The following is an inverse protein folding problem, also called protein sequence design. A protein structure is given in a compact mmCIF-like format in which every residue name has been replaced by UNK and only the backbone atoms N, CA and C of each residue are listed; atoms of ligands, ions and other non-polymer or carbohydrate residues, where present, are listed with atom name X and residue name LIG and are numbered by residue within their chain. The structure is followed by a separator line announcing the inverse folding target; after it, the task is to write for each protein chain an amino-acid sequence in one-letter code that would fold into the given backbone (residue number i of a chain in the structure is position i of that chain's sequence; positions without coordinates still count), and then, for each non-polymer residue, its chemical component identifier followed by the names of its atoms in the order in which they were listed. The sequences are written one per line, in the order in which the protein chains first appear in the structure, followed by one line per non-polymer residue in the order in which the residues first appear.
data_IF_310461223103
#
_entry.id   IF_310461223103
#
_cell.length_a   1.000
_cell.length_b   1.000
_cell.length_c   1.000
_cell.angle_alpha   90.00
_cell.angle_beta   90.00
_cell.angle_gamma   90.00
#
_symmetry.space_group_name_H-M   'P 1'
#
loop_
_entity.id
_entity.type
_entity.pdbx_description
1 polymer ?
#
# COMPACT_ATOMS: atom_id res chain seq x y z
N UNK A 1 10.76 13.05 6.87
CA UNK A 1 11.51 11.99 7.57
C UNK A 1 12.28 11.24 6.68
N UNK A 2 13.46 10.71 6.05
CA UNK A 2 14.03 10.16 4.87
C UNK A 2 14.62 8.45 5.53
N UNK A 3 13.32 8.25 6.26
CA UNK A 3 13.53 6.86 7.13
C UNK A 3 12.91 5.80 6.54
N UNK A 4 13.86 4.26 6.16
CA UNK A 4 13.45 3.30 5.60
C UNK A 4 11.80 2.94 6.15
N UNK A 5 11.28 2.90 5.23
CA UNK A 5 10.05 2.33 5.78
C UNK A 5 9.35 0.76 5.51
N UNK A 6 8.93 0.29 6.19
CA UNK A 6 8.35 -1.55 5.86
C UNK A 6 7.21 -1.51 6.72
N UNK A 7 6.18 -1.72 5.78
CA UNK A 7 4.64 -1.85 6.87
C UNK A 7 3.94 -3.01 6.79
N UNK A 8 4.08 -3.91 7.28
CA UNK A 8 3.34 -4.66 7.18
C UNK A 8 1.63 -5.45 7.80
N UNK A 9 1.07 -5.90 6.67
CA UNK A 9 -0.43 -6.17 6.91
C UNK A 9 -1.17 -4.99 7.91
N UNK A 10 -1.13 -4.68 8.92
CA UNK A 10 -1.58 -3.88 9.96
C UNK A 10 -0.98 -2.79 9.65
N UNK A 11 0.51 -2.82 9.36
CA UNK A 11 1.41 -1.53 8.78
C UNK A 11 1.37 -0.76 7.90
N UNK A 12 0.63 -1.32 6.67
CA UNK A 12 -0.29 -0.97 5.52
C UNK A 12 -1.03 -0.04 6.13
N UNK A 13 -2.15 -0.73 6.43
CA UNK A 13 -3.31 -0.10 6.93
C UNK A 13 -3.25 1.08 7.62
N UNK A 14 -2.14 1.09 8.74
CA UNK A 14 -1.45 2.76 9.34
C UNK A 14 -1.21 3.45 8.42
N UNK A 15 -0.51 3.09 7.77
CA UNK A 15 0.52 3.82 6.70
C UNK A 15 -0.92 4.65 5.87
N UNK A 16 -1.40 3.67 5.17
CA UNK A 16 -2.78 4.16 4.01
C UNK A 16 -3.72 5.84 5.52
N UNK A 17 -4.11 5.39 6.70
CA UNK A 17 -5.13 6.26 7.35
C UNK A 17 -4.13 6.96 7.60
N UNK A 18 -2.60 7.47 7.83
CA UNK A 18 -1.55 8.41 8.41
C UNK A 18 -1.91 9.24 7.12
N UNK A 19 -1.62 8.64 5.77
CA UNK A 19 -1.90 9.26 4.57
C UNK A 19 -3.28 9.91 4.18
N UNK A 20 -4.20 9.32 4.60
CA UNK A 20 -5.11 9.97 4.30
C UNK A 20 -5.96 11.03 5.46
N UNK A 21 -5.51 11.04 6.39
CA UNK A 21 -5.46 12.37 7.74
C UNK A 21 -4.49 13.48 7.06
N UNK A 22 -3.28 12.79 6.69
CA UNK A 22 -2.25 14.15 6.48
C UNK A 22 -1.83 14.76 5.27
N UNK A 23 -1.88 13.71 4.40
CA UNK A 23 -1.67 13.94 2.51
C UNK A 23 -3.59 14.27 2.12
N UNK A 24 -4.11 13.44 2.10
CA UNK A 24 -5.90 14.00 1.55
C UNK A 24 -6.34 14.63 1.80
N UNK A 25 -5.62 15.19 3.54
CA UNK A 25 -6.61 15.70 4.18
C UNK A 25 -8.13 15.33 4.85
N UNK A 26 -8.14 13.95 4.42
CA UNK A 26 -9.85 13.25 4.81
C UNK A 26 -10.13 13.25 6.31
N UNK A 27 -10.78 14.21 7.21
CA UNK A 27 -10.71 14.98 8.67
C UNK A 27 -11.44 13.17 9.18
N UNK A 28 -10.96 12.81 10.18
CA UNK A 28 -10.70 11.78 10.88
C UNK A 28 -11.05 10.19 9.92
N UNK A 29 -10.01 9.95 8.81
CA UNK A 29 -10.49 8.79 8.28
C UNK A 29 -9.86 7.69 9.27
N UNK A 30 -10.16 6.48 9.11
CA UNK A 30 -9.72 5.29 9.91
C UNK A 30 -10.19 4.28 9.16
N UNK A 31 -9.86 3.12 10.01
CA UNK A 31 -10.16 1.71 9.75
C UNK A 31 -11.49 1.22 9.90
N UNK A 32 -12.54 0.97 9.36
CA UNK A 32 -13.58 0.73 9.95
C UNK A 32 -13.41 -1.08 11.12
N UNK A 33 -12.64 -1.06 10.90
CA UNK A 33 -12.37 -2.17 12.23
C UNK A 33 -11.78 -1.74 13.68
N UNK A 34 -11.45 -0.86 13.63
CA UNK A 34 -11.13 0.01 14.78
C UNK A 34 -12.69 1.30 14.97
N UNK A 35 -13.31 1.59 14.14
CA UNK A 35 -14.57 2.46 14.19
C UNK A 35 -15.35 1.94 13.02
N UNK A 36 -16.33 1.35 13.07
CA UNK A 36 -17.46 1.27 12.34
C UNK A 36 -18.46 2.36 11.69
N UNK A 37 -18.07 3.44 12.79
CA UNK A 37 -18.98 4.19 11.98
C UNK A 37 -18.69 5.95 11.73
N UNK A 38 -16.83 5.26 11.14
CA UNK A 38 -15.89 6.57 10.42
C UNK A 38 -16.43 6.74 9.29
N UNK A 39 -16.75 8.14 9.27
CA UNK A 39 -16.61 9.07 8.51
C UNK A 39 -16.20 8.47 7.21
N UNK A 40 -14.65 7.94 6.90
CA UNK A 40 -13.79 8.19 6.06
C UNK A 40 -13.19 7.08 6.12
N UNK A 41 -13.79 5.22 5.47
CA UNK A 41 -13.67 4.18 5.98
C UNK A 41 -12.10 3.98 4.65
N UNK A 42 -10.82 4.56 4.75
CA UNK A 42 -10.05 4.05 4.16
C UNK A 42 -9.68 3.01 3.74
N UNK A 43 -9.94 1.85 4.96
CA UNK A 43 -9.75 0.28 5.46
C UNK A 43 -10.98 0.21 5.58
N UNK A 44 -11.68 -0.52 4.78
CA UNK A 44 -12.95 -1.23 5.10
C UNK A 44 -13.18 -2.36 4.65
N UNK A 45 -14.13 -3.80 4.73
CA UNK A 45 -14.57 -5.00 4.50
C UNK A 45 -14.87 -4.95 2.95
N UNK A 46 -14.39 -5.41 2.13
CA UNK A 46 -15.24 -5.41 0.60
C UNK A 46 -16.69 -5.78 1.08
N UNK A 47 -17.30 -5.19 -0.36
CA UNK A 47 -18.64 -5.01 -0.66
C UNK A 47 -19.17 -6.91 -0.16
N UNK A 48 -18.31 -7.38 -0.97
CA UNK A 48 -18.97 -9.22 -1.18
C UNK A 48 -18.60 -9.72 0.67
N UNK A 49 -17.68 -9.12 1.23
CA UNK A 49 -18.07 -9.45 3.11
C UNK A 49 -18.91 -9.00 3.97
N UNK A 50 -19.81 -7.84 3.34
CA UNK A 50 -21.02 -7.23 4.36
C UNK A 50 -21.99 -7.50 4.69
N UNK A 51 -22.16 -8.82 3.98
CA UNK A 51 -23.59 -9.34 3.85
C UNK A 51 -23.15 -10.89 5.06
N UNK A 52 -22.00 -11.25 4.96
CA UNK A 52 -21.39 -12.70 5.52
C UNK A 52 -21.79 -12.94 7.38
N UNK A 53 -22.60 -13.36 7.79
CA UNK A 53 -23.08 -13.55 8.67
C UNK A 53 -21.85 -14.45 9.99
N UNK A 54 -21.42 -15.23 8.88
CA UNK A 54 -20.18 -16.04 9.55
C UNK A 54 -18.75 -15.02 9.62
N UNK A 55 -18.37 -14.56 10.70
CA UNK A 55 -17.25 -13.35 10.81
C UNK A 55 -15.85 -14.55 10.36
N UNK A 56 -15.40 -15.26 10.09
CA UNK A 56 -14.83 -16.90 9.97
C UNK A 56 -14.67 -16.74 8.33
N UNK A 57 -15.76 -16.93 7.97
CA UNK A 57 -15.95 -16.51 6.28
C UNK A 57 -15.08 -15.53 5.34
N UNK A 58 -14.67 -14.63 6.19
CA UNK A 58 -14.56 -12.78 5.38
C UNK A 58 -13.19 -12.90 5.50
N UNK A 59 -12.72 -13.82 6.23
CA UNK A 59 -11.06 -13.90 6.39
C UNK A 59 -10.40 -13.90 5.10
N UNK A 60 -9.24 -13.27 4.44
CA UNK A 60 -8.39 -13.83 3.30
C UNK A 60 -7.50 -14.77 4.27
N UNK A 61 -7.10 -15.72 4.41
CA UNK A 61 -6.30 -16.98 4.86
C UNK A 61 -5.51 -18.08 4.37
N UNK A 62 -4.31 -17.62 4.24
CA UNK A 62 -3.53 -19.04 3.16
C UNK A 62 -3.30 -18.06 2.14
N UNK A 63 -2.68 -18.81 1.00
CA UNK A 63 -1.03 -18.17 0.03
C UNK A 63 -2.55 -17.88 -1.09
N UNK A 64 -2.01 -16.69 -1.64
CA UNK A 64 -2.94 -15.66 -2.47
C UNK A 64 -1.36 -15.11 -3.70
N UNK A 65 -1.80 -15.07 -4.74
CA UNK A 65 -1.33 -14.40 -5.93
C UNK A 65 -1.42 -12.86 -6.28
N UNK A 66 -0.09 -12.28 -6.17
CA UNK A 66 -0.15 -11.03 -6.34
C UNK A 66 0.40 -10.53 -7.51
N UNK A 67 0.02 -9.79 -8.26
CA UNK A 67 0.65 -9.26 -9.93
C UNK A 67 1.44 -7.91 -9.44
N UNK A 68 2.51 -7.76 -9.93
CA UNK A 68 3.43 -6.85 -9.90
C UNK A 68 3.64 -5.74 -10.88
N UNK A 69 3.52 -4.76 -10.03
CA UNK A 69 3.62 -3.33 -11.47
C UNK A 69 4.74 -3.18 -12.07
N UNK A 70 5.24 -3.59 -13.01
CA UNK A 70 6.55 -3.34 -13.72
C UNK A 70 7.26 -1.82 -13.21
N UNK A 71 8.89 -1.68 -13.27
CA UNK A 71 9.28 -0.70 -13.29
C UNK A 71 9.06 0.01 -11.52
N UNK A 72 8.53 -0.98 -10.30
CA UNK A 72 8.22 -0.34 -8.87
C UNK A 72 9.44 -0.74 -8.27
N UNK A 73 9.32 -0.65 -6.80
CA UNK A 73 10.74 -0.96 -6.14
C UNK A 73 10.11 -2.74 -5.97
N UNK A 74 8.75 -3.14 -5.72
CA UNK A 74 8.59 -3.78 -5.55
C UNK A 74 8.95 -5.12 -6.66
N UNK A 75 8.47 -4.49 -7.50
CA UNK A 75 9.12 -5.10 -9.08
C UNK A 75 10.45 -5.86 -8.82
N UNK A 76 11.23 -4.55 -8.76
CA UNK A 76 12.65 -4.70 -8.49
C UNK A 76 13.53 -5.46 -7.64
N UNK A 77 12.43 -5.75 -6.80
CA UNK A 77 13.07 -7.06 -5.64
C UNK A 77 12.66 -8.54 -5.49
N UNK A 78 11.02 -8.13 -5.84
CA UNK A 78 11.63 -9.95 -6.52
C UNK A 78 11.96 -10.17 -7.63
N UNK A 79 11.63 -9.41 -9.06
CA UNK A 79 12.18 -9.96 -10.14
C UNK A 79 11.05 -10.73 -10.90
N UNK A 80 10.12 -10.68 -10.35
CA UNK A 80 8.90 -11.61 -11.06
C UNK A 80 7.44 -10.95 -11.37
N UNK A 81 6.66 -11.34 -12.12
CA UNK A 81 5.42 -10.23 -12.36
C UNK A 81 4.46 -10.95 -11.58
N UNK A 82 4.06 -12.13 -10.83
CA UNK A 82 3.45 -12.88 -10.30
C UNK A 82 4.50 -13.54 -9.16
N UNK A 83 3.95 -12.97 -7.65
CA UNK A 83 4.57 -13.70 -6.77
C UNK A 83 3.30 -14.55 -5.63
N UNK A 84 3.60 -15.60 -4.77
CA UNK A 84 2.38 -16.03 -3.79
C UNK A 84 3.07 -15.84 -2.07
N UNK A 85 1.86 -15.07 -1.75
CA UNK A 85 2.32 -14.04 -0.52
C UNK A 85 0.98 -15.00 0.52
N UNK A 86 1.53 -14.66 2.00
CA UNK A 86 0.73 -14.92 2.60
C UNK A 86 -0.25 -14.00 3.43
N UNK A 87 -1.30 -13.94 3.39
CA UNK A 87 -2.64 -13.08 4.15
C UNK A 87 -3.16 -13.94 5.24
N UNK A 88 -3.19 -12.77 6.25
CA UNK A 88 -4.40 -13.15 7.77
C UNK A 88 -4.88 -11.84 7.65
N UNK A 89 -5.68 -11.70 6.88
CA UNK A 89 -6.45 -9.85 8.01
C UNK A 89 -8.34 -10.54 6.83
N UNK A 90 -8.25 -9.44 7.30
CA UNK A 90 -10.50 -9.41 6.55
C UNK A 90 -10.61 -7.90 5.79
N UNK A 91 -10.00 -7.27 6.76
CA UNK A 91 -9.98 -5.67 6.42
C UNK A 91 -9.11 -5.19 4.95
N UNK A 92 -9.23 -4.17 4.01
CA UNK A 92 -9.02 -4.19 2.87
C UNK A 92 -8.49 -2.64 2.36
N UNK A 93 -7.77 -2.20 1.75
CA UNK A 93 -8.07 -0.86 0.96
C UNK A 93 -8.98 -0.53 0.33
N UNK A 94 -9.53 0.27 0.76
CA UNK A 94 -11.14 1.22 0.27
C UNK A 94 -10.55 1.29 -1.11
N UNK A 95 -11.32 1.11 -2.01
CA UNK A 95 -10.71 1.53 -3.72
C UNK A 95 -11.34 2.84 -3.97
N UNK A 96 -12.96 2.97 -3.02
CA UNK A 96 -13.29 4.27 -3.37
C UNK A 96 -12.13 5.61 -3.58
N UNK A 97 -10.77 5.32 -2.58
CA UNK A 97 -10.09 6.31 -2.52
C UNK A 97 -8.76 6.18 -3.36
N UNK A 98 -8.36 5.00 -3.70
CA UNK A 98 -7.99 4.52 -4.82
C UNK A 98 -7.02 5.90 -6.15
N UNK A 99 -7.96 6.56 -6.48
CA UNK A 99 -7.09 7.54 -6.90
C UNK A 99 -7.10 8.81 -6.67
N UNK A 100 -7.19 8.70 -5.81
CA UNK A 100 -6.78 10.12 -4.71
C UNK A 100 -5.40 9.45 -4.28
N UNK A 101 -5.30 7.87 -3.56
CA UNK A 101 -4.28 8.05 -3.16
C UNK A 101 -3.25 7.73 -4.80
N UNK A 102 -3.24 7.44 -5.48
CA UNK A 102 -2.33 7.83 -7.15
C UNK A 102 -1.98 9.30 -7.03
N UNK A 103 -2.94 9.97 -7.20
CA UNK A 103 -2.84 11.23 -7.53
C UNK A 103 -2.04 12.15 -6.59
N UNK A 104 -1.71 11.87 -5.47
CA UNK A 104 -1.38 12.43 -4.34
C UNK A 104 0.25 11.81 -4.37
N UNK A 105 0.63 10.99 -5.32
CA UNK A 105 2.13 10.71 -5.22
C UNK A 105 2.45 9.81 -4.79
N UNK A 106 1.93 8.64 -4.51
CA UNK A 106 1.67 7.29 -4.16
C UNK A 106 1.46 6.29 -4.88
N UNK A 107 1.73 5.00 -5.03
CA UNK A 107 1.81 3.95 -6.03
C UNK A 107 1.53 2.68 -5.49
N UNK A 108 0.18 2.19 -6.09
CA UNK A 108 -0.22 0.76 -6.01
C UNK A 108 0.86 -0.05 -6.84
N UNK A 109 1.68 -0.75 -6.40
CA UNK A 109 2.36 -1.57 -6.81
C UNK A 109 2.56 -2.81 -7.06
N UNK A 110 1.41 -3.38 -5.95
CA UNK A 110 0.83 -4.83 -5.99
C UNK A 110 -0.85 -5.09 -5.97
N UNK A 111 -1.25 -6.03 -6.76
CA UNK A 111 -2.80 -6.14 -6.82
C UNK A 111 -2.76 -7.32 -6.74
N UNK A 112 -4.57 -8.06 -6.14
CA UNK A 112 -4.72 -9.14 -6.70
C UNK A 112 -4.77 -9.50 -8.20
N UNK A 113 -4.72 -10.44 -9.12
CA UNK A 113 -4.69 -10.58 -10.64
C UNK A 113 -5.87 -10.13 -11.17
N UNK A 114 -6.86 -9.86 -10.59
CA UNK A 114 -8.12 -9.31 -11.40
C UNK A 114 -8.09 -7.39 -10.97
N UNK A 115 -7.02 -7.39 -10.50
CA UNK A 115 -6.50 -5.19 -10.60
C UNK A 115 -7.27 -5.07 -9.35
N UNK A 116 -8.43 -5.96 -8.28
CA UNK A 116 -9.49 -5.27 -7.29
C UNK A 116 -9.20 -4.81 -5.42
N UNK A 117 -7.54 -5.49 -5.80
CA UNK A 117 -6.89 -5.69 -4.18
C UNK A 117 -5.93 -5.14 -4.92
N UNK A 118 -5.66 -4.59 -3.17
CA UNK A 118 -4.34 -3.87 -3.19
C UNK A 118 -3.92 -4.11 -2.24
N UNK A 119 -2.58 -4.89 -2.75
CA UNK A 119 -1.43 -5.90 -1.94
C UNK A 119 -0.27 -5.09 -1.80
N UNK A 120 0.48 -4.43 -2.09
CA UNK A 120 1.24 -3.45 -1.94
C UNK A 120 1.17 -2.10 -2.40
N UNK A 121 1.39 -1.26 -1.49
CA UNK A 121 1.68 0.50 -1.73
C UNK A 121 3.24 0.71 -1.56
N UNK A 122 3.45 1.80 -2.43
CA UNK A 122 5.22 2.80 -1.94
C UNK A 122 4.87 3.98 -2.07
N UNK A 123 5.72 4.73 -1.84
CA UNK A 123 6.09 5.97 -2.23
C UNK A 123 7.34 5.86 -2.82
N UNK A 124 7.26 6.47 -4.13
CA UNK A 124 8.71 6.33 -5.27
C UNK A 124 9.53 7.24 -4.85
N UNK A 125 9.45 8.64 -4.44
CA UNK A 125 10.88 9.77 -3.87
C UNK A 125 11.34 9.84 -3.12
N UNK A 126 10.91 8.17 -2.04
CA UNK A 126 11.21 8.32 -0.61
C UNK A 126 12.73 6.83 -0.73
N UNK A 127 13.68 7.36 0.04
CA UNK A 127 14.21 6.03 -0.23
C UNK A 127 14.09 4.80 0.12
N UNK A 128 13.24 4.23 0.65
CA UNK A 128 12.90 2.80 0.86
C UNK A 128 11.85 3.42 1.82
N UNK A 129 10.06 3.24 1.03
CA UNK A 129 8.83 3.40 1.48
C UNK A 129 8.13 1.89 1.01
N UNK A 130 7.55 0.95 1.56
CA UNK A 130 6.95 -0.13 0.88
C UNK A 130 5.80 -0.51 2.09
N UNK A 131 4.83 -0.93 1.61
CA UNK A 131 4.00 -1.64 2.93
C UNK A 131 3.22 -2.89 1.57
N UNK A 132 3.20 -3.58 2.49
CA UNK A 132 2.08 -5.14 2.30
C UNK A 132 0.86 -5.40 3.12
N UNK A 133 -0.15 -5.74 2.23
CA UNK A 133 -1.41 -6.11 2.42
C UNK A 133 -0.86 -7.51 3.19
N UNK A 134 -0.14 -8.74 2.89
CA UNK A 134 0.56 -9.68 3.15
C UNK A 134 1.35 -9.75 4.34
N UNK A 135 1.58 -11.14 4.63
CA UNK A 135 2.58 -11.32 6.21
C UNK A 135 4.04 -12.05 5.32
N UNK A 136 5.24 -11.39 5.17
CA UNK A 136 5.86 -12.04 4.25
C UNK A 136 6.99 -12.75 5.36
N UNK A 137 6.76 -12.85 6.60
CA UNK A 137 7.87 -13.05 7.71
C UNK A 137 7.01 -14.87 7.55
N UNK A 138 6.26 -15.03 7.06
CA UNK A 138 5.64 -16.38 6.78
C UNK A 138 6.53 -17.31 6.14
N UNK A 139 7.35 -16.54 5.39
CA UNK A 139 8.03 -17.05 3.75
C UNK A 139 9.61 -16.79 4.07
N UNK A 140 9.64 -16.19 5.35
CA UNK A 140 11.05 -15.34 5.50
C UNK A 140 11.76 -16.90 5.69
N UNK A 141 13.33 -17.15 5.86
CA UNK A 141 14.31 -17.96 6.51
C UNK A 141 15.51 -17.50 6.63
N UNK A 142 16.16 -17.56 7.50
CA UNK A 142 18.24 -16.67 7.72
C UNK A 142 18.71 -16.85 6.44
N UNK A 143 18.44 -18.59 5.97
CA UNK A 143 18.98 -18.83 4.86
C UNK A 143 18.83 -18.62 3.10
N UNK A 144 17.64 -17.53 3.50
CA UNK A 144 16.68 -17.34 2.34
C UNK A 144 15.99 -16.21 2.73
N UNK A 145 16.08 -15.08 3.24
CA UNK A 145 15.44 -13.88 3.40
C UNK A 145 14.40 -13.20 2.94
N UNK A 146 13.32 -13.33 2.96
CA UNK A 146 12.07 -12.78 1.78
C UNK A 146 12.47 -11.11 1.47
N UNK A 147 12.60 -10.80 0.70
CA UNK A 147 12.84 -9.65 -0.59
C UNK A 147 12.42 -8.44 0.12
N UNK A 148 11.27 -8.39 0.33
CA UNK A 148 11.54 -7.11 1.35
C UNK A 148 11.98 -6.45 2.27
N UNK A 149 12.07 -7.97 3.14
CA UNK A 149 13.44 -7.88 4.58
C UNK A 149 14.27 -7.50 4.18
N UNK A 150 15.60 -8.09 2.77
CA UNK A 150 16.25 -7.90 2.08
C UNK A 150 16.56 -6.78 1.84
N UNK A 151 15.98 -5.80 1.13
CA UNK A 151 15.68 -4.67 0.58
C UNK A 151 15.16 -3.10 1.98
N UNK A 152 14.59 -3.39 2.67
CA UNK A 152 14.36 -2.98 4.03
C UNK A 152 16.30 -2.63 4.64
N UNK A 153 16.54 -3.88 5.11
CA UNK A 153 17.80 -3.79 5.38
C UNK A 153 19.13 -2.93 5.01
N UNK A 154 19.31 -3.13 3.45
CA UNK A 154 20.04 -2.87 2.64
C UNK A 154 19.64 -1.41 2.62
N UNK A 155 18.65 -0.71 2.50
CA UNK A 155 17.99 0.99 2.84
C UNK A 155 18.40 1.06 4.01
N UNK A 156 18.21 0.46 4.98
CA UNK A 156 18.66 0.73 6.42
C UNK A 156 20.05 1.33 6.59
N UNK A 157 20.82 0.16 5.91
CA UNK A 157 22.54 0.65 6.10
C UNK A 157 22.79 1.45 4.89
N UNK A 158 21.78 2.27 4.54
CA UNK A 158 22.95 2.93 3.17
C UNK A 158 23.12 2.60 1.98
N UNK A 159 22.82 1.40 1.55
CA UNK A 159 23.24 0.80 0.61
C UNK A 159 22.52 0.89 -0.75
N UNK A 160 22.68 1.54 -1.80
CA UNK A 160 21.76 1.74 -2.71
C UNK A 160 20.82 0.56 -3.61
N UNK A 161 20.04 1.74 -3.63
CA UNK A 161 18.62 0.24 -4.33
C UNK A 161 19.02 -0.39 -5.08
N UNK A 162 18.76 -1.53 -5.27
CA UNK A 162 18.64 -2.53 -6.24
C UNK A 162 18.27 -2.43 -7.90
N UNK A 163 19.10 -1.39 -8.88
CA UNK A 163 18.34 -1.37 -10.18
C UNK A 163 17.27 -0.63 -10.26
N UNK A 164 17.25 0.63 -10.33
CA UNK A 164 15.99 1.58 -11.23
C UNK A 164 17.71 2.49 -11.29
N UNK A 165 18.21 2.46 -12.84
CA UNK A 165 19.02 3.05 -13.47
C UNK A 165 18.05 4.54 -13.47
N UNK A 166 18.78 5.53 -12.59
CA UNK A 166 18.51 6.94 -12.82
C UNK A 166 18.22 7.38 -14.16
N UNK A 167 17.07 7.57 -14.98
CA UNK A 167 16.53 7.97 -16.75
C UNK A 167 17.06 9.69 -15.82
N UNK A 168 18.25 9.87 -16.92
CA UNK A 168 18.81 11.69 -17.09
C UNK A 168 17.58 12.56 -17.29
N UNK A 169 16.99 13.15 -16.57
CA UNK A 169 16.39 14.79 -17.04
C UNK A 169 14.79 14.49 -16.62
N UNK A 170 14.55 15.71 -15.85
CA UNK A 170 14.46 17.19 -16.07
C UNK A 170 14.06 17.70 -14.69
N UNK A 171 14.81 18.60 -14.60
CA UNK A 171 14.63 19.88 -13.76
C UNK A 171 13.18 20.61 -14.40
N UNK A 172 12.48 20.91 -13.90
CA UNK A 172 11.55 21.77 -13.22
C UNK A 172 10.96 21.55 -11.97
N UNK A 173 10.60 22.97 -11.22
CA UNK A 173 10.41 23.45 -10.09
C UNK A 173 9.01 23.97 -10.46
N UNK A 174 7.90 22.59 -9.67
CA UNK A 174 6.74 23.06 -9.74
C UNK A 174 6.57 23.42 -7.94
N UNK A 175 6.91 24.37 -7.12
CA UNK A 175 6.49 25.03 -6.16
C UNK A 175 5.49 26.19 -6.19
N UNK A 176 4.17 26.29 -5.81
CA UNK A 176 3.37 27.44 -6.18
C UNK A 176 1.99 27.47 -7.08
N UNK A 177 1.15 26.27 -6.72
CA UNK A 177 -0.29 26.54 -6.34
C UNK A 177 -1.19 25.24 -6.25
N UNK A 178 -1.07 24.82 -4.76
CA UNK A 178 -2.25 24.15 -4.17
C UNK A 178 -3.39 25.32 -3.44
N UNK A 179 -3.92 26.20 -3.93
CA UNK A 179 -5.27 26.61 -3.24
C UNK A 179 -6.56 26.78 -4.14
N UNK A 180 -7.45 26.18 -3.85
CA UNK A 180 -8.79 25.55 -4.57
C UNK A 180 -9.17 24.09 -5.33
N UNK A 181 -9.26 23.09 -4.31
CA UNK A 181 -10.06 22.17 -5.28
C UNK A 181 -11.00 22.18 -4.02
N UNK A 182 -11.87 22.95 -4.11
CA UNK A 182 -13.51 21.90 -3.65
C UNK A 182 -13.74 20.83 -4.25
N UNK A 183 -13.92 19.81 -3.06
CA UNK A 183 -14.89 18.93 -3.19
C UNK A 183 -16.19 18.77 -2.95
N UNK A 184 -17.62 18.98 -2.90
CA UNK A 184 -18.71 19.07 -3.01
C UNK A 184 -18.85 17.30 -1.95
N UNK A 185 -19.14 17.26 -1.15
CA UNK A 185 -19.66 15.75 -0.53
C UNK A 185 -20.52 14.69 -1.26
N UNK A 186 -21.26 15.60 -2.34
CA UNK A 186 -22.44 14.54 -3.07
C UNK A 186 -21.88 13.50 -3.98
N UNK A 187 -20.72 13.10 -4.35
CA UNK A 187 -20.43 11.83 -5.10
C UNK A 187 -19.58 10.66 -4.22
N UNK A 188 -20.40 10.55 -3.28
CA UNK A 188 -19.61 8.66 -2.82
C UNK A 188 -20.88 8.79 -2.04
N UNK A 189 -21.77 7.53 -2.72
CA UNK A 189 -22.71 6.94 -2.23
C UNK A 189 -22.08 5.69 -2.85
#
# INVERSE_FOLDING_TARGET
HNIPFLGLCLGMQCSVIEWARHIARLEGANSAEFDPEVKNPVINLLPEQQDVVDLGGTMRLGLYPCRLVPNTLAFSLYQEEVIYERHRHRYEFNNAYRNLFVETGYTVSGTSPDGRLVEIIELPNHPFFIASQFHPEFQSRPSSPHPLFKGFVQAALGKSKPGVSAGNGCNDPIASDLTSVQISPAEVS
#
